data_IF_281580369336
#
_entry.id   IF_281580369336
#
_cell.length_a   1.000
_cell.length_b   1.000
_cell.length_c   1.000
_cell.angle_alpha   90.00
_cell.angle_beta   90.00
_cell.angle_gamma   90.00
#
_symmetry.space_group_name_H-M   'P 1'
#
loop_
_entity.id
_entity.type
_entity.pdbx_description
1 polymer ?
#
# COMPACT_ATOMS: atom_id res chain seq x y z
N UNK A 1 -36.70 5.28 -8.35
CA UNK A 1 -36.74 5.67 -6.79
C UNK A 1 -38.76 5.30 -6.64
N UNK A 2 -39.49 6.59 -7.07
CA UNK A 2 -40.61 6.45 -5.97
C UNK A 2 -41.14 5.27 -6.87
N UNK A 3 -41.18 4.60 -7.70
CA UNK A 3 -41.66 2.99 -8.25
C UNK A 3 -40.94 1.96 -7.77
N UNK A 4 -40.05 2.10 -7.34
CA UNK A 4 -39.78 1.24 -6.61
C UNK A 4 -40.04 1.00 -4.92
N UNK A 5 -40.05 2.43 -4.40
CA UNK A 5 -40.69 2.56 -2.65
C UNK A 5 -42.00 1.75 -2.69
N UNK A 6 -43.22 1.40 -3.95
CA UNK A 6 -44.06 1.00 -4.12
C UNK A 6 -43.90 -0.41 -4.16
N UNK A 7 -43.16 -1.44 -4.60
CA UNK A 7 -42.62 -2.72 -4.49
C UNK A 7 -42.43 -3.20 -3.66
N UNK A 8 -41.80 -2.46 -2.78
CA UNK A 8 -40.52 -3.02 -1.96
C UNK A 8 -41.28 -3.54 -0.22
N UNK A 9 -42.49 -2.23 0.09
CA UNK A 9 -43.19 -2.78 1.10
C UNK A 9 -43.04 -3.90 1.58
N UNK A 10 -43.67 -5.11 0.65
CA UNK A 10 -43.79 -6.40 1.15
C UNK A 10 -43.19 -7.55 0.99
N UNK A 11 -41.68 -6.74 0.88
CA UNK A 11 -40.50 -8.00 0.70
C UNK A 11 -40.10 -7.64 1.84
N UNK A 12 -39.76 -9.21 2.77
CA UNK A 12 -39.48 -9.55 3.75
C UNK A 12 -37.73 -9.48 3.01
N UNK A 13 -36.65 -9.28 2.59
CA UNK A 13 -35.40 -9.74 2.61
C UNK A 13 -34.83 -8.82 2.08
N UNK A 14 -33.50 -8.68 1.57
CA UNK A 14 -32.53 -7.69 1.66
C UNK A 14 -32.58 -7.04 0.02
N UNK A 15 -32.36 -5.32 0.31
CA UNK A 15 -32.39 -4.88 -0.98
C UNK A 15 -31.42 -4.26 -0.79
N UNK A 16 -30.43 -4.20 -1.86
CA UNK A 16 -29.34 -3.72 -2.85
C UNK A 16 -30.32 -2.29 -4.02
N UNK A 17 -29.45 -1.33 -3.46
CA UNK A 17 -29.64 -0.11 -4.29
C UNK A 17 -28.59 0.13 -5.20
N UNK A 18 -28.56 -0.48 -6.20
CA UNK A 18 -27.14 0.28 -6.69
C UNK A 18 -27.50 1.75 -7.51
N UNK A 19 -26.82 2.35 -7.88
CA UNK A 19 -26.93 4.32 -8.66
C UNK A 19 -25.42 4.51 -8.17
N UNK A 20 -25.23 5.17 -9.04
CA UNK A 20 -24.17 6.49 -9.31
C UNK A 20 -24.61 7.92 -8.56
N UNK A 21 -23.59 7.77 -7.74
CA UNK A 21 -23.72 9.33 -6.24
C UNK A 21 -23.69 10.13 -7.48
N UNK A 22 -22.76 10.21 -8.81
CA UNK A 22 -22.31 11.46 -9.47
C UNK A 22 -22.26 11.21 -10.85
N UNK A 23 -23.53 11.57 -11.44
CA UNK A 23 -22.82 10.96 -13.25
C UNK A 23 -22.07 12.31 -13.94
N UNK A 24 -21.10 11.80 -14.40
CA UNK A 24 -20.34 12.64 -15.30
C UNK A 24 -20.99 12.69 -16.95
N UNK A 25 -21.48 14.15 -17.23
CA UNK A 25 -22.09 14.67 -18.59
C UNK A 25 -21.21 15.19 -19.40
N UNK A 26 -20.87 14.04 -20.57
CA UNK A 26 -19.69 14.30 -21.69
C UNK A 26 -19.84 15.53 -22.92
N UNK A 27 -20.95 16.16 -22.62
CA UNK A 27 -21.19 17.07 -23.43
C UNK A 27 -21.18 18.33 -23.08
N UNK A 28 -21.51 18.20 -21.52
CA UNK A 28 -21.35 19.88 -20.65
C UNK A 28 -20.22 19.41 -20.08
N UNK A 29 -19.17 18.25 -20.00
CA UNK A 29 -17.95 18.57 -18.79
C UNK A 29 -18.94 18.40 -16.99
N UNK A 30 -19.75 18.15 -17.15
CA UNK A 30 -20.55 18.50 -15.25
C UNK A 30 -20.17 17.29 -15.07
N UNK A 31 -20.13 17.51 -13.83
CA UNK A 31 -20.75 16.50 -12.32
C UNK A 31 -22.39 16.13 -11.54
N UNK A 32 -23.24 15.47 -12.56
CA UNK A 32 -24.50 15.74 -11.67
C UNK A 32 -24.47 14.67 -10.40
N UNK A 33 -25.11 15.42 -9.89
CA UNK A 33 -25.48 15.01 -8.45
C UNK A 33 -27.31 13.91 -8.60
N UNK A 34 -27.17 13.13 -9.04
CA UNK A 34 -28.84 11.81 -9.40
C UNK A 34 -29.19 11.72 -7.89
N UNK A 35 -28.78 11.68 -7.16
CA UNK A 35 -29.16 10.60 -6.14
C UNK A 35 -30.59 11.99 -4.92
N UNK A 36 -31.60 11.23 -5.08
CA UNK A 36 -32.74 12.56 -4.27
C UNK A 36 -32.89 12.02 -2.99
N UNK A 37 -31.93 12.95 -2.39
CA UNK A 37 -31.91 12.82 -0.82
C UNK A 37 -33.02 12.15 0.21
N UNK A 38 -34.42 13.26 -0.49
CA UNK A 38 -35.64 12.92 0.61
C UNK A 38 -36.31 11.24 0.07
N UNK A 39 -35.76 11.05 -1.05
CA UNK A 39 -36.46 9.34 -1.60
C UNK A 39 -35.59 8.50 -0.91
N UNK A 40 -34.05 8.46 -0.73
CA UNK A 40 -33.11 7.86 -0.12
C UNK A 40 -33.19 7.97 1.54
N UNK A 41 -33.95 8.68 1.91
CA UNK A 41 -34.16 8.78 3.11
C UNK A 41 -35.49 8.04 3.85
N UNK A 42 -36.55 7.94 2.56
CA UNK A 42 -37.69 6.88 2.90
C UNK A 42 -37.35 6.04 2.30
N UNK A 43 -36.37 5.87 1.77
CA UNK A 43 -35.70 4.29 1.15
C UNK A 43 -35.02 3.61 2.82
N UNK A 44 -34.12 4.45 3.34
CA UNK A 44 -33.42 4.45 4.86
C UNK A 44 -32.83 3.29 4.98
N UNK A 45 -31.70 3.25 4.04
CA UNK A 45 -30.58 2.37 4.19
C UNK A 45 -29.65 2.07 5.07
N UNK A 46 -29.42 1.14 5.44
CA UNK A 46 -28.20 0.44 6.53
C UNK A 46 -27.38 0.94 7.07
N UNK A 47 -26.30 1.04 4.91
CA UNK A 47 -25.68 1.71 4.82
C UNK A 47 -25.17 1.73 3.52
N UNK A 48 -23.94 3.08 3.64
CA UNK A 48 -23.83 2.69 1.69
C UNK A 48 -22.38 2.55 1.85
N UNK A 49 -22.01 1.93 0.55
CA UNK A 49 -20.94 1.32 -0.31
C UNK A 49 -20.79 1.81 -1.40
N UNK A 50 -19.43 2.47 -1.94
CA UNK A 50 -18.62 2.77 -2.65
C UNK A 50 -17.62 1.68 -3.52
N UNK A 51 -18.28 1.39 -4.15
CA UNK A 51 -16.93 0.24 -5.04
C UNK A 51 -16.44 1.02 -5.56
N UNK A 52 -14.99 0.52 -5.34
CA UNK A 52 -13.62 0.55 -6.58
C UNK A 52 -13.05 0.17 -6.86
N UNK A 53 -12.34 0.25 -7.97
CA UNK A 53 -11.54 -0.54 -9.49
C UNK A 53 -10.82 0.38 -10.04
N UNK A 54 -9.69 -0.25 -10.36
CA UNK A 54 -8.51 0.30 -10.55
C UNK A 54 -8.67 1.27 -12.22
N UNK A 55 -8.13 2.47 -12.40
CA UNK A 55 -8.43 3.27 -13.19
C UNK A 55 -8.45 3.07 -14.63
N UNK A 56 -7.73 1.62 -15.23
CA UNK A 56 -7.37 1.64 -15.96
C UNK A 56 -8.49 0.38 -16.39
N UNK A 57 -8.45 -0.24 -15.82
CA UNK A 57 -9.71 -1.66 -15.92
C UNK A 57 -10.90 -0.78 -16.32
N UNK A 58 -11.52 0.18 -15.43
CA UNK A 58 -12.56 1.11 -15.83
C UNK A 58 -12.45 1.88 -16.99
N UNK A 59 -11.13 2.29 -17.33
CA UNK A 59 -11.03 2.97 -18.61
C UNK A 59 -10.78 2.09 -20.00
N UNK A 60 -10.56 0.80 -19.90
CA UNK A 60 -10.51 -0.41 -20.64
C UNK A 60 -12.69 -0.49 -20.75
N UNK A 61 -13.35 -1.01 -19.77
CA UNK A 61 -14.38 -0.96 -19.86
C UNK A 61 -15.14 0.75 -20.40
N UNK A 62 -14.81 1.36 -20.38
CA UNK A 62 -15.22 2.65 -20.85
C UNK A 62 -15.38 2.93 -22.46
N UNK A 63 -14.08 2.20 -23.36
CA UNK A 63 -13.77 1.60 -24.45
C UNK A 63 -14.69 0.93 -25.07
N UNK A 64 -15.07 0.32 -24.36
CA UNK A 64 -15.64 -1.07 -25.09
C UNK A 64 -17.09 -0.29 -26.47
N UNK A 65 -17.99 -1.22 -26.97
CA UNK A 65 -18.80 -0.12 -27.88
C UNK A 65 -20.15 0.10 -27.11
N UNK A 66 -20.40 1.16 -27.26
CA UNK A 66 -21.70 2.13 -26.94
C UNK A 66 -21.09 2.72 -25.49
N UNK A 67 -19.88 2.82 -25.45
CA UNK A 67 -19.47 3.43 -24.18
C UNK A 67 -18.80 4.52 -24.53
N UNK A 68 -18.67 5.49 -23.34
CA UNK A 68 -18.56 6.64 -23.35
C UNK A 68 -17.11 7.65 -23.85
N UNK A 69 -16.03 6.54 -23.70
CA UNK A 69 -14.90 6.57 -24.35
C UNK A 69 -14.70 5.56 -25.56
N UNK A 70 -15.38 5.64 -25.80
CA UNK A 70 -15.12 4.82 -27.10
C UNK A 70 -15.11 5.67 -28.20
N UNK A 71 -14.26 5.31 -29.14
CA UNK A 71 -13.82 6.06 -30.40
C UNK A 71 -15.19 6.36 -31.58
N UNK A 72 -16.14 5.42 -31.58
CA UNK A 72 -17.26 5.91 -32.65
C UNK A 72 -17.99 7.14 -31.89
N UNK A 73 -17.85 7.48 -30.63
CA UNK A 73 -18.54 7.97 -30.13
C UNK A 73 -17.67 9.29 -29.62
N UNK A 74 -17.27 9.12 -28.31
CA UNK A 74 -16.63 10.85 -28.72
C UNK A 74 -15.17 10.49 -27.56
N UNK A 75 -14.65 9.36 -27.73
CA UNK A 75 -13.26 8.40 -27.04
C UNK A 75 -12.11 9.25 -27.71
N UNK A 76 -11.10 9.86 -27.35
CA UNK A 76 -9.76 10.03 -27.61
C UNK A 76 -8.81 8.75 -28.23
N UNK A 77 -8.40 9.39 -29.56
CA UNK A 77 -7.72 9.25 -30.39
C UNK A 77 -6.13 9.14 -30.70
N UNK A 78 -5.94 10.34 -29.54
CA UNK A 78 -4.24 10.33 -29.31
C UNK A 78 -4.11 10.25 -28.08
N UNK A 79 -2.92 10.06 -27.81
CA UNK A 79 -1.95 9.17 -26.63
C UNK A 79 -2.35 10.25 -25.16
N UNK A 80 -2.38 11.71 -25.63
CA UNK A 80 -2.67 13.07 -24.96
C UNK A 80 -4.05 12.88 -24.37
N UNK A 81 -4.84 12.33 -24.92
CA UNK A 81 -6.51 12.40 -25.06
C UNK A 81 -6.70 11.22 -24.07
N UNK A 82 -6.16 10.34 -24.51
CA UNK A 82 -5.81 8.93 -23.64
C UNK A 82 -6.03 9.12 -21.86
N UNK A 83 -4.36 9.91 -22.14
CA UNK A 83 -4.35 10.67 -20.71
C UNK A 83 -5.56 10.64 -20.06
N UNK A 84 -5.87 12.31 -20.62
CA UNK A 84 -6.94 13.04 -20.13
C UNK A 84 -8.39 12.53 -19.61
N UNK A 85 -8.61 11.33 -20.17
CA UNK A 85 -9.53 10.42 -19.85
C UNK A 85 -9.22 9.78 -18.36
N UNK A 86 -8.31 8.92 -18.18
CA UNK A 86 -7.91 8.68 -17.23
C UNK A 86 -7.39 10.02 -15.93
N UNK A 87 -7.17 11.08 -15.97
CA UNK A 87 -7.32 12.52 -15.10
C UNK A 87 -8.57 12.61 -15.18
N UNK A 88 -10.07 12.50 -16.19
CA UNK A 88 -11.49 12.29 -15.69
C UNK A 88 -12.10 11.28 -14.77
N UNK A 89 -11.68 9.96 -15.37
CA UNK A 89 -11.79 8.44 -14.27
C UNK A 89 -11.55 8.88 -12.71
N UNK A 90 -9.99 9.59 -12.74
CA UNK A 90 -9.90 10.28 -11.30
C UNK A 90 -10.50 10.82 -10.79
N UNK A 91 -11.27 12.35 -11.40
CA UNK A 91 -11.90 13.53 -10.51
C UNK A 91 -13.38 12.74 -10.37
N UNK A 92 -13.59 11.92 -11.30
CA UNK A 92 -15.04 11.13 -11.08
C UNK A 92 -15.00 10.56 -9.98
N UNK A 93 -14.11 9.63 -9.89
CA UNK A 93 -13.91 8.67 -8.53
C UNK A 93 -13.59 9.59 -7.14
N UNK A 94 -13.39 10.46 -7.17
CA UNK A 94 -13.05 11.42 -5.79
C UNK A 94 -14.55 12.02 -5.87
N UNK A 95 -15.11 12.75 -7.02
CA UNK A 95 -16.98 12.90 -6.98
C UNK A 95 -17.25 12.11 -6.20
N UNK A 96 -17.36 10.59 -6.61
CA UNK A 96 -18.68 9.51 -5.99
C UNK A 96 -18.05 8.83 -5.01
N UNK A 97 -16.74 9.07 -4.56
CA UNK A 97 -16.97 9.17 -3.07
C UNK A 97 -17.07 10.23 -1.70
N UNK A 98 -16.65 11.40 -2.58
CA UNK A 98 -16.91 12.51 -1.85
C UNK A 98 -18.89 12.94 -1.81
N UNK A 99 -19.46 12.28 -2.54
CA UNK A 99 -20.96 12.55 -2.78
C UNK A 99 -21.46 11.56 -2.03
N UNK A 100 -21.24 10.73 -2.21
CA UNK A 100 -21.33 9.43 -1.27
C UNK A 100 -21.50 9.37 0.00
N UNK A 101 -20.49 9.67 0.55
CA UNK A 101 -19.75 10.59 1.90
C UNK A 101 -20.85 11.19 2.15
N UNK A 102 -21.18 11.94 2.07
CA UNK A 102 -22.03 13.21 1.88
C UNK A 102 -23.27 12.90 2.26
N UNK A 103 -24.40 12.19 0.98
CA UNK A 103 -25.47 11.45 1.24
C UNK A 103 -25.08 10.77 2.61
N UNK A 104 -24.17 9.77 2.88
CA UNK A 104 -24.16 9.01 4.39
C UNK A 104 -24.12 9.94 5.70
N UNK A 105 -23.20 10.83 5.74
CA UNK A 105 -24.02 11.93 6.69
C UNK A 105 -25.12 12.26 6.64
N UNK A 106 -25.32 13.02 5.50
CA UNK A 106 -27.33 13.60 5.64
C UNK A 106 -28.26 12.76 6.13
N UNK A 107 -27.89 11.44 5.60
CA UNK A 107 -29.05 10.45 5.82
C UNK A 107 -28.82 10.21 7.79
N UNK A 108 -27.43 10.59 7.99
CA UNK A 108 -27.69 9.85 9.48
C UNK A 108 -28.04 11.40 10.31
N UNK A 109 -27.87 12.50 9.75
CA UNK A 109 -28.74 13.35 10.61
C UNK A 109 -30.33 13.52 10.36
N UNK A 110 -30.70 12.81 9.28
CA UNK A 110 -32.10 12.88 9.63
C UNK A 110 -32.91 11.80 9.91
N UNK A 111 -32.14 10.54 10.39
CA UNK A 111 -32.75 9.36 11.08
C UNK A 111 -32.23 9.88 12.40
N UNK A 112 -33.01 10.15 13.29
CA UNK A 112 -32.27 10.09 15.09
C UNK A 112 -32.14 8.41 15.36
N UNK A 113 -30.54 8.73 15.97
CA UNK A 113 -30.12 7.62 16.38
C UNK A 113 -29.42 6.47 15.54
N UNK A 114 -29.60 6.70 14.16
CA UNK A 114 -29.15 5.70 13.27
C UNK A 114 -28.12 6.10 12.48
N UNK A 115 -27.00 5.91 12.89
CA UNK A 115 -25.84 6.51 11.65
C UNK A 115 -25.61 5.29 10.95
N UNK A 116 -25.50 6.25 9.81
CA UNK A 116 -25.36 5.38 8.59
C UNK A 116 -23.91 5.01 8.01
N UNK A 117 -23.51 4.28 7.96
CA UNK A 117 -22.00 4.56 7.60
C UNK A 117 -21.70 4.09 6.01
N UNK A 118 -20.58 4.92 5.71
CA UNK A 118 -20.16 4.89 4.40
C UNK A 118 -18.81 3.92 4.39
N UNK A 119 -18.76 3.26 3.46
CA UNK A 119 -17.31 2.05 3.10
C UNK A 119 -16.97 2.44 1.55
N UNK A 120 -15.51 2.52 1.35
CA UNK A 120 -15.05 2.47 0.44
C UNK A 120 -14.68 0.73 0.17
N UNK A 121 -14.97 0.20 -1.12
CA UNK A 121 -14.90 -1.44 -0.94
C UNK A 121 -14.04 -1.43 -2.32
N UNK A 122 -13.09 -2.33 -2.90
CA UNK A 122 -12.46 -2.68 -4.06
C UNK A 122 -13.28 -3.78 -4.07
N UNK A 123 -13.46 -3.47 -5.81
CA UNK A 123 -14.30 -4.88 -6.54
C UNK A 123 -13.39 -6.73 -6.34
N UNK A 124 -12.20 -6.21 -5.92
CA UNK A 124 -11.26 -7.29 -6.29
C UNK A 124 -10.83 -7.65 -5.03
N UNK A 125 -11.96 -7.20 -3.86
CA UNK A 125 -11.93 -8.36 -2.59
C UNK A 125 -12.60 -9.32 -3.09
N UNK A 126 -12.58 -10.64 -1.84
CA UNK A 126 -13.27 -11.51 -2.23
C UNK A 126 -14.64 -11.61 -1.80
N UNK A 127 -15.45 -11.69 -2.37
CA UNK A 127 -16.98 -11.79 -2.10
C UNK A 127 -17.54 -12.03 -0.56
N UNK A 128 -16.76 -12.99 -0.04
CA UNK A 128 -16.90 -13.15 1.34
C UNK A 128 -16.69 -12.38 2.17
N UNK A 129 -15.66 -11.47 2.09
CA UNK A 129 -15.38 -10.09 2.86
C UNK A 129 -16.28 -8.82 2.50
N UNK A 130 -17.11 -9.11 1.20
CA UNK A 130 -17.97 -7.51 1.56
C UNK A 130 -19.38 -8.79 2.24
N UNK A 131 -19.55 -9.92 1.70
CA UNK A 131 -20.70 -10.89 2.36
C UNK A 131 -20.47 -10.55 4.13
N UNK A 132 -19.29 -10.62 4.81
CA UNK A 132 -18.86 -10.28 6.03
C UNK A 132 -19.15 -8.89 6.17
N UNK A 133 -18.76 -7.71 6.01
CA UNK A 133 -18.89 -6.33 5.67
C UNK A 133 -20.56 -6.01 6.05
N UNK A 134 -20.96 -6.50 5.09
CA UNK A 134 -22.38 -6.55 5.66
C UNK A 134 -23.89 -7.34 6.33
N UNK A 135 -23.02 -8.83 6.51
CA UNK A 135 -24.38 -9.11 7.01
C UNK A 135 -23.95 -9.41 8.47
N UNK A 136 -22.21 -9.27 8.96
CA UNK A 136 -21.31 -9.52 9.88
C UNK A 136 -21.05 -8.54 10.63
N UNK A 137 -21.94 -7.58 11.35
CA UNK A 137 -20.99 -6.70 11.72
C UNK A 137 -20.21 -6.85 12.77
N UNK A 138 -20.36 -7.68 13.29
CA UNK A 138 -19.53 -8.11 14.71
C UNK A 138 -18.14 -8.50 14.62
N UNK A 139 -18.19 -8.52 13.32
CA UNK A 139 -16.45 -8.76 12.64
C UNK A 139 -15.88 -7.57 13.10
N UNK A 140 -14.49 -7.58 13.55
CA UNK A 140 -13.74 -6.80 12.81
C UNK A 140 -13.28 -5.84 11.67
N UNK A 141 -13.01 -4.57 11.43
CA UNK A 141 -13.23 -4.17 10.33
C UNK A 141 -11.22 -4.25 10.10
N UNK A 142 -10.67 -4.62 9.76
CA UNK A 142 -9.01 -4.53 9.94
C UNK A 142 -8.31 -3.78 8.56
N UNK A 143 -7.59 -2.88 8.59
CA UNK A 143 -7.12 -2.91 7.56
C UNK A 143 -5.65 -3.15 7.89
N UNK A 144 -5.25 -4.19 6.40
CA UNK A 144 -4.21 -5.16 6.29
C UNK A 144 -3.14 -3.66 5.45
N UNK A 145 -1.94 -3.49 6.45
CA UNK A 145 -0.79 -2.54 6.02
C UNK A 145 0.81 -3.78 5.53
N UNK A 146 0.76 -3.48 4.74
CA UNK A 146 1.63 -4.45 4.11
C UNK A 146 3.26 -3.68 3.16
N UNK A 147 4.33 -3.92 2.81
CA UNK A 147 5.47 -3.25 2.05
C UNK A 147 5.13 -3.12 0.21
N UNK A 148 4.57 -2.63 0.19
CA UNK A 148 4.27 -2.79 -1.87
C UNK A 148 5.48 -2.30 -2.66
N UNK A 149 6.05 -1.52 -2.00
CA UNK A 149 7.04 -0.85 -2.76
C UNK A 149 8.73 -1.82 -3.04
N UNK A 150 8.73 -2.62 -1.50
CA UNK A 150 9.78 -3.14 -1.75
C UNK A 150 9.42 -4.65 -2.56
N UNK A 151 8.48 -5.07 -2.71
CA UNK A 151 8.47 -5.94 -3.47
C UNK A 151 8.22 -5.74 -4.75
N UNK A 152 7.95 -4.49 -5.00
CA UNK A 152 8.01 -3.97 -6.76
C UNK A 152 9.76 -3.98 -7.26
N UNK A 153 10.54 -3.31 -6.31
CA UNK A 153 11.88 -3.53 -6.09
C UNK A 153 12.70 -4.38 -6.33
N UNK A 154 12.29 -5.41 -5.16
CA UNK A 154 12.93 -6.88 -5.55
C UNK A 154 12.43 -7.64 -7.43
N UNK A 155 11.17 -7.08 -7.36
CA UNK A 155 10.90 -7.41 -9.02
C UNK A 155 11.90 -6.76 -10.34
N UNK A 156 11.73 -5.50 -9.82
CA UNK A 156 12.86 -5.39 -10.62
C UNK A 156 14.36 -5.23 -10.90
N UNK A 157 15.02 -5.44 -9.39
CA UNK A 157 16.15 -6.16 -9.66
C UNK A 157 16.29 -7.74 -10.05
N UNK A 158 15.18 -8.63 -10.22
CA UNK A 158 15.07 -9.81 -10.90
C UNK A 158 15.34 -10.99 -9.86
N UNK A 159 14.94 -10.28 -8.74
CA UNK A 159 14.74 -11.30 -7.16
C UNK A 159 13.24 -11.63 -7.09
N UNK A 160 13.22 -12.54 -8.24
CA UNK A 160 11.48 -12.77 -8.56
C UNK A 160 10.69 -13.94 -7.39
N UNK A 161 11.80 -14.67 -7.10
CA UNK A 161 11.35 -15.67 -6.16
C UNK A 161 11.08 -15.48 -4.76
N UNK A 162 12.00 -14.23 -4.31
CA UNK A 162 11.90 -13.56 -2.87
C UNK A 162 10.51 -12.43 -2.70
N UNK A 163 10.29 -12.10 -4.16
CA UNK A 163 8.68 -10.89 -4.35
C UNK A 163 7.74 -11.99 -4.56
N UNK A 164 7.97 -13.15 -5.13
CA UNK A 164 6.49 -14.13 -5.04
C UNK A 164 6.08 -14.56 -3.89
N UNK A 165 7.39 -15.28 -2.81
CA UNK A 165 6.69 -15.65 -1.74
C UNK A 165 6.49 -14.88 -0.74
N UNK A 166 6.52 -13.55 -1.03
CA UNK A 166 5.54 -12.33 -0.27
C UNK A 166 4.29 -11.89 -0.78
N UNK A 167 4.32 -12.21 -2.02
CA UNK A 167 3.16 -12.29 -2.93
C UNK A 167 2.12 -13.25 -2.18
N UNK A 168 2.75 -14.56 -2.07
CA UNK A 168 1.83 -15.45 -1.36
C UNK A 168 1.30 -15.33 -0.33
N UNK A 169 1.91 -15.24 0.49
CA UNK A 169 1.84 -14.63 1.83
C UNK A 169 0.93 -13.84 2.07
N UNK A 170 1.13 -12.71 1.54
CA UNK A 170 -0.03 -11.47 1.14
C UNK A 170 -1.69 -12.31 0.79
N UNK A 171 -1.44 -12.77 -0.54
CA UNK A 171 -2.63 -13.41 -0.65
C UNK A 171 -3.43 -14.64 0.08
N UNK A 172 -2.63 -15.35 1.11
CA UNK A 172 -3.24 -16.46 2.20
C UNK A 172 -3.59 -15.60 3.19
N UNK A 173 -3.14 -14.17 3.42
CA UNK A 173 -3.51 -13.72 4.76
C UNK A 173 -4.95 -13.24 3.88
N UNK A 174 -4.72 -12.15 2.56
CA UNK A 174 -6.62 -12.02 1.91
C UNK A 174 -7.42 -13.24 1.94
N UNK A 175 -6.65 -14.46 1.71
CA UNK A 175 -8.09 -15.62 1.76
C UNK A 175 -8.14 -16.19 2.98
N UNK A 176 -7.38 -15.92 4.27
CA UNK A 176 -7.45 -16.42 5.59
C UNK A 176 -8.39 -15.26 6.74
N UNK A 177 -8.51 -14.28 6.09
CA UNK A 177 -8.66 -13.13 6.74
C UNK A 177 -10.51 -13.06 6.30
N UNK A 178 -10.45 -13.33 5.16
CA UNK A 178 -11.95 -13.65 4.49
C UNK A 178 -12.53 -14.81 5.73
N UNK A 179 -14.00 -14.23 5.73
CA UNK A 179 -14.70 -15.18 7.07
C UNK A 179 -14.62 -15.44 8.62
N UNK A 180 -13.20 -15.01 8.73
CA UNK A 180 -12.93 -14.34 10.33
C UNK A 180 -12.84 -12.75 10.76
N UNK A 181 -12.43 -11.92 9.41
CA UNK A 181 -12.28 -10.62 9.98
C UNK A 181 -13.26 -9.67 8.62
N UNK A 182 -13.24 -8.28 8.48
CA UNK A 182 -13.36 -7.75 6.94
C UNK A 182 -11.93 -7.39 7.09
N UNK A 183 -11.05 -8.00 6.05
CA UNK A 183 -10.09 -7.44 5.66
C UNK A 183 -9.96 -6.62 4.44
N UNK A 184 -9.45 -5.15 4.62
CA UNK A 184 -9.03 -4.10 3.60
C UNK A 184 -7.67 -4.33 3.63
N UNK A 185 -7.56 -4.49 2.13
CA UNK A 185 -6.01 -4.55 1.69
C UNK A 185 -6.24 -3.66 0.31
N UNK A 186 -4.59 -2.65 0.41
CA UNK A 186 -4.31 -1.70 -0.34
C UNK A 186 -4.34 -2.45 -1.86
N UNK A 187 -3.78 -3.32 -1.87
CA UNK A 187 -3.20 -4.22 -3.61
C UNK A 187 -4.50 -4.93 -3.90
N UNK A 188 -5.75 -4.69 -3.74
CA UNK A 188 -7.51 -4.59 -4.54
C UNK A 188 -7.09 -3.70 -5.66
N UNK A 189 -6.61 -2.32 -4.88
CA UNK A 189 -6.55 -1.37 -6.30
C UNK A 189 -5.03 -1.09 -6.75
N UNK A 190 -4.35 -1.55 -7.92
CA UNK A 190 -3.12 -1.19 -7.99
C UNK A 190 -2.80 -0.41 -9.33
N UNK A 191 -2.64 0.97 -9.02
CA UNK A 191 -2.94 1.75 -9.98
C UNK A 191 -1.59 2.48 -10.17
N UNK A 192 -0.52 2.58 -9.56
CA UNK A 192 0.57 3.49 -9.81
C UNK A 192 1.67 2.07 -10.52
N UNK A 193 1.08 1.94 -11.56
CA UNK A 193 1.85 1.06 -12.50
C UNK A 193 2.12 1.61 -14.13
N UNK A 194 2.00 2.85 -13.75
CA UNK A 194 3.37 3.73 -15.65
C UNK A 194 4.61 3.09 -15.16
N UNK A 195 4.88 2.91 -16.36
CA UNK A 195 6.01 2.35 -16.26
C UNK A 195 7.65 3.64 -16.18
N UNK A 196 8.74 3.28 -15.91
CA UNK A 196 9.43 4.55 -15.93
C UNK A 196 11.14 3.99 -16.14
N UNK A 197 11.63 5.13 -17.09
CA UNK A 197 12.95 4.87 -16.75
C UNK A 197 14.01 5.82 -15.73
N UNK A 198 14.97 5.99 -15.38
CA UNK A 198 15.99 6.89 -14.86
C UNK A 198 16.73 7.56 -15.99
N UNK A 199 16.73 8.83 -15.78
CA UNK A 199 17.93 9.68 -16.66
C UNK A 199 19.21 9.84 -15.98
N UNK A 200 19.65 10.32 -16.84
CA UNK A 200 21.04 10.51 -16.43
C UNK A 200 21.07 11.78 -15.05
N UNK A 201 19.84 12.10 -14.50
CA UNK A 201 20.08 12.65 -13.42
C UNK A 201 19.43 11.67 -12.34
N UNK A 202 19.43 11.06 -12.87
CA UNK A 202 18.09 9.62 -11.68
C UNK A 202 17.08 10.51 -11.56
N UNK A 203 16.69 11.10 -12.63
CA UNK A 203 14.98 11.28 -12.62
C UNK A 203 13.66 11.02 -13.73
N UNK A 204 12.64 10.46 -12.72
CA UNK A 204 11.80 9.53 -13.63
C UNK A 204 11.30 10.17 -15.07
N UNK A 205 11.54 9.02 -16.25
CA UNK A 205 11.17 9.30 -17.02
C UNK A 205 9.78 8.13 -17.56
N UNK A 206 9.21 8.37 -17.17
CA UNK A 206 7.42 7.95 -17.16
C UNK A 206 7.32 7.78 -18.94
N UNK A 207 7.26 6.41 -19.30
CA UNK A 207 6.37 5.47 -20.52
C UNK A 207 5.03 5.36 -20.57
N UNK A 208 4.62 5.19 -21.69
CA UNK A 208 3.13 4.66 -22.20
C UNK A 208 3.55 3.59 -22.27
N UNK A 209 3.88 2.91 -21.14
CA UNK A 209 3.74 1.17 -21.17
C UNK A 209 2.50 1.36 -19.37
N UNK A 210 2.63 0.14 -19.17
CA UNK A 210 2.23 -0.38 -17.38
C UNK A 210 3.22 -1.59 -17.10
N UNK A 211 3.38 -1.32 -15.99
CA UNK A 211 4.50 -2.55 -15.30
C UNK A 211 3.48 -3.99 -15.12
N UNK A 212 3.46 -4.86 -14.93
CA UNK A 212 2.96 -6.08 -14.18
C UNK A 212 1.89 -5.87 -13.18
N UNK A 213 0.72 -6.35 -12.86
CA UNK A 213 -0.16 -6.13 -11.85
C UNK A 213 0.54 -6.76 -10.83
N UNK A 214 0.35 -6.47 -9.19
CA UNK A 214 0.49 -6.85 -8.27
C UNK A 214 -0.12 -8.29 -8.47
N UNK A 215 -0.09 -9.13 -8.42
CA UNK A 215 -0.45 -10.90 -8.23
C UNK A 215 -1.77 -10.92 -9.09
N UNK A 216 -0.94 -10.41 -10.39
CA UNK A 216 -1.80 -11.03 -12.09
C UNK A 216 -2.65 -12.07 -12.17
N UNK A 217 -1.96 -13.06 -11.69
CA UNK A 217 -2.71 -14.26 -12.21
C UNK A 217 -3.70 -14.68 -10.90
N UNK A 218 -3.49 -14.12 -9.50
CA UNK A 218 -4.78 -14.24 -8.57
C UNK A 218 -6.04 -13.40 -8.79
N UNK A 219 -6.01 -12.08 -9.73
CA UNK A 219 -6.68 -10.98 -9.93
C UNK A 219 -7.23 -11.67 -11.09
N UNK A 220 -6.98 -11.89 -11.87
CA UNK A 220 -7.01 -12.53 -13.31
C UNK A 220 -8.74 -13.89 -13.05
N UNK A 221 -8.54 -14.45 -12.48
CA UNK A 221 -10.03 -15.42 -11.94
C UNK A 221 -10.73 -14.33 -11.35
N UNK A 222 -11.96 -14.33 -11.77
CA UNK A 222 -13.22 -13.44 -11.21
C UNK A 222 -14.08 -14.68 -10.03
N UNK A 223 -13.49 -15.69 -9.72
CA UNK A 223 -14.66 -16.56 -9.32
C UNK A 223 -14.03 -16.20 -7.40
N UNK A 224 -15.39 -15.61 -6.91
CA UNK A 224 -15.65 -15.09 -6.15
C UNK A 224 -15.13 -13.92 -5.25
N UNK A 225 -15.23 -13.27 -7.00
CA UNK A 225 -14.77 -11.68 -6.75
C UNK A 225 -16.00 -10.42 -7.25
N UNK A 226 -16.16 -9.29 -6.67
CA UNK A 226 -16.92 -8.56 -7.70
C UNK A 226 -16.47 -8.27 -9.22
N UNK A 227 -15.27 -8.16 -9.45
CA UNK A 227 -14.43 -7.44 -9.89
C UNK A 227 -14.58 -8.59 -11.30
N UNK A 228 -15.23 -7.97 -12.62
CA UNK A 228 -15.44 -8.44 -14.02
C UNK A 228 -14.19 -7.62 -14.63
N UNK A 229 -13.05 -8.59 -15.08
CA UNK A 229 -11.94 -8.36 -15.74
C UNK A 229 -12.75 -7.72 -17.36
N UNK A 230 -11.97 -6.57 -17.83
CA UNK A 230 -12.25 -6.00 -19.28
C UNK A 230 -12.02 -7.00 -19.89
N UNK A 231 -12.70 -7.58 -21.09
CA UNK A 231 -12.37 -8.01 -22.12
C UNK A 231 -11.11 -7.69 -22.69
N UNK A 232 -10.73 -9.17 -22.45
CA UNK A 232 -9.33 -8.82 -23.87
C UNK A 232 -9.90 -8.97 -25.14
N UNK A 233 -9.81 -7.60 -25.67
CA UNK A 233 -10.11 -7.38 -27.38
C UNK A 233 -8.56 -8.44 -27.87
N UNK A 234 -9.09 -9.33 -28.88
CA UNK A 234 -8.39 -10.46 -29.37
C UNK A 234 -7.17 -10.11 -30.03
N UNK A 235 -6.69 -8.78 -29.79
CA UNK A 235 -5.49 -8.03 -30.94
C UNK A 235 -4.77 -7.23 -29.59
N UNK A 236 -4.63 -6.54 -28.46
CA UNK A 236 -3.61 -5.98 -27.31
C UNK A 236 -3.60 -6.71 -26.12
N UNK A 237 -2.00 -6.87 -25.98
CA UNK A 237 -0.80 -7.05 -24.90
C UNK A 237 -1.72 -5.52 -23.90
N UNK A 238 -1.88 -5.78 -23.28
CA UNK A 238 -2.50 -4.19 -21.95
C UNK A 238 -1.21 -3.05 -22.94
N UNK A 239 -2.05 -2.89 -24.18
CA UNK A 239 -1.44 -0.91 -24.38
C UNK A 239 -1.62 -0.63 -24.44
N UNK A 240 -1.76 0.51 -22.73
CA UNK A 240 -2.59 1.91 -22.26
C UNK A 240 -2.60 2.10 -23.91
N UNK A 241 -1.92 2.52 -24.57
CA UNK A 241 -1.70 3.29 -25.70
C UNK A 241 -1.51 2.54 -27.14
N UNK A 242 -2.41 3.04 -28.22
CA UNK A 242 -2.22 2.51 -29.30
C UNK A 242 -0.92 2.10 -30.11
N UNK A 243 0.17 3.29 -29.76
CA UNK A 243 1.46 3.89 -30.72
C UNK A 243 1.93 3.81 -29.37
N UNK A 244 3.10 2.97 -29.02
CA UNK A 244 4.08 3.32 -28.35
C UNK A 244 5.46 4.29 -28.71
N UNK A 245 5.13 4.38 -29.88
CA UNK A 245 6.23 5.15 -30.64
C UNK A 245 6.40 6.82 -30.78
N UNK A 246 4.99 7.20 -29.92
CA UNK A 246 4.28 8.51 -30.03
C UNK A 246 4.65 9.18 -28.61
N UNK A 247 6.00 8.98 -28.24
CA UNK A 247 6.36 9.30 -26.66
C UNK A 247 6.98 10.99 -26.74
N UNK A 248 5.77 11.89 -27.35
CA UNK A 248 6.15 13.26 -27.34
C UNK A 248 6.08 13.21 -25.53
N UNK A 249 7.22 14.60 -25.99
CA UNK A 249 7.36 15.00 -24.36
C UNK A 249 6.52 15.64 -23.48
N UNK A 250 5.14 16.27 -24.41
CA UNK A 250 4.10 16.54 -23.81
C UNK A 250 3.22 15.24 -23.07
N UNK A 251 3.24 14.09 -23.52
CA UNK A 251 2.95 12.83 -23.25
C UNK A 251 3.87 12.75 -22.19
N UNK A 252 4.98 12.87 -22.24
CA UNK A 252 5.97 12.37 -20.95
C UNK A 252 5.51 12.84 -19.94
N UNK A 253 5.28 14.43 -19.67
CA UNK A 253 4.71 15.09 -18.53
C UNK A 253 3.35 14.70 -18.43
N UNK A 254 2.81 14.56 -19.23
CA UNK A 254 1.04 14.57 -18.56
C UNK A 254 1.21 12.80 -17.93
N UNK A 255 2.01 11.89 -18.07
CA UNK A 255 2.33 10.86 -17.77
C UNK A 255 2.77 10.84 -16.42
N UNK A 256 3.64 11.73 -16.07
CA UNK A 256 3.96 11.81 -15.02
C UNK A 256 3.01 12.97 -13.92
N UNK A 257 2.56 13.48 -13.92
CA UNK A 257 0.99 14.27 -13.83
C UNK A 257 0.39 13.11 -13.27
N UNK A 258 -0.09 12.46 -14.37
CA UNK A 258 -1.10 11.33 -13.55
C UNK A 258 -0.52 10.31 -12.93
N UNK A 259 0.77 9.74 -12.86
CA UNK A 259 1.54 9.26 -12.39
C UNK A 259 1.49 9.98 -10.01
N UNK A 260 1.68 11.24 -10.48
CA UNK A 260 1.69 12.05 -9.06
C UNK A 260 -0.19 12.03 -8.61
N UNK A 261 -0.74 12.52 -9.44
CA UNK A 261 -2.16 12.00 -9.08
C UNK A 261 -2.97 10.83 -8.28
N UNK A 262 -2.17 9.74 -9.24
CA UNK A 262 -2.81 8.36 -9.08
C UNK A 262 -2.26 8.22 -7.64
N UNK A 263 -0.68 8.75 -7.13
CA UNK A 263 -0.37 8.63 -5.61
C UNK A 263 -1.09 9.21 -4.71
N UNK A 264 -1.17 10.59 -4.96
CA UNK A 264 -2.21 11.13 -4.13
C UNK A 264 -3.51 10.60 -3.70
N UNK A 265 -4.30 10.10 -4.91
CA UNK A 265 -5.39 9.03 -4.80
C UNK A 265 -5.02 7.82 -3.78
N UNK A 266 -4.26 7.21 -4.49
CA UNK A 266 -3.59 5.81 -3.07
C UNK A 266 -3.73 6.33 -2.03
N UNK A 267 -2.74 7.18 -1.71
CA UNK A 267 -2.18 8.03 -0.26
C UNK A 267 -3.82 8.59 0.40
N UNK A 268 -4.65 8.67 -0.11
CA UNK A 268 -6.04 9.28 0.29
C UNK A 268 -7.03 8.53 0.48
N UNK A 269 -6.78 7.63 -0.31
CA UNK A 269 -7.94 6.22 -0.45
C UNK A 269 -7.43 5.07 0.60
N UNK A 270 -6.15 4.88 1.48
CA UNK A 270 -5.23 4.38 2.18
C UNK A 270 -5.63 4.84 3.44
N UNK A 271 -5.58 6.07 3.68
CA UNK A 271 -5.88 6.93 4.78
C UNK A 271 -7.56 6.39 5.10
N UNK A 272 -8.57 6.57 4.08
CA UNK A 272 -9.91 6.48 3.75
C UNK A 272 -10.22 5.08 4.70
N UNK A 273 -9.70 4.22 4.15
CA UNK A 273 -9.44 2.76 4.30
C UNK A 273 -9.10 2.38 5.78
N UNK A 274 -8.08 3.15 6.27
CA UNK A 274 -7.48 3.16 7.61
C UNK A 274 -8.64 3.99 8.87
N UNK A 275 -8.88 5.38 8.21
CA UNK A 275 -9.98 5.60 8.83
C UNK A 275 -11.87 4.64 9.36
N UNK A 276 -12.09 4.15 8.27
CA UNK A 276 -13.27 2.73 8.20
C UNK A 276 -13.19 2.06 9.23
N UNK A 277 -11.70 1.41 9.79
CA UNK A 277 -11.26 0.57 10.02
C UNK A 277 -11.33 0.25 11.43
N UNK A 278 -11.29 -0.68 12.11
CA UNK A 278 -11.72 -0.89 13.55
C UNK A 278 -10.29 -1.33 14.06
N UNK A 279 -9.52 -1.61 13.26
CA UNK A 279 -7.94 -2.24 14.07
C UNK A 279 -6.90 -2.07 12.44
N UNK A 280 -5.86 -1.70 12.84
CA UNK A 280 -4.71 -2.16 12.19
C UNK A 280 -3.81 -3.20 11.77
N UNK A 281 -3.90 -3.99 11.10
CA UNK A 281 -3.10 -4.80 11.03
C UNK A 281 -1.43 -4.52 10.23
N UNK A 282 -0.52 -4.40 10.40
CA UNK A 282 1.25 -4.47 9.94
C UNK A 282 1.69 -5.70 9.51
N UNK A 283 1.61 -5.92 8.52
CA UNK A 283 2.72 -7.26 8.28
C UNK A 283 4.19 -7.18 7.50
N UNK A 284 4.71 -7.44 7.89
CA UNK A 284 6.35 -7.18 7.54
C UNK A 284 6.64 -6.19 7.67
N UNK A 285 6.49 -4.67 8.39
CA UNK A 285 6.47 -3.66 7.96
C UNK A 285 8.10 -3.49 7.32
N UNK A 286 9.42 -3.99 7.54
CA UNK A 286 10.70 -3.58 7.74
C UNK A 286 11.18 -5.04 6.35
N UNK A 287 10.47 -5.75 5.63
CA UNK A 287 10.77 -6.91 4.85
C UNK A 287 11.79 -6.66 4.00
N UNK A 288 12.95 -7.48 4.21
CA UNK A 288 13.82 -7.44 3.46
C UNK A 288 14.88 -6.23 3.65
N UNK A 289 14.98 -6.03 4.90
CA UNK A 289 15.63 -5.27 5.21
C UNK A 289 15.01 -3.33 4.84
N UNK A 290 14.29 -3.37 4.55
CA UNK A 290 13.89 -2.03 3.47
C UNK A 290 12.52 -1.53 4.74
N UNK A 291 12.83 -0.50 5.18
CA UNK A 291 11.44 -0.09 5.62
C UNK A 291 10.36 0.45 4.87
N UNK A 292 9.26 0.26 4.82
CA UNK A 292 7.96 0.59 4.01
C UNK A 292 7.56 1.79 4.98
N UNK A 293 7.59 3.04 3.63
CA UNK A 293 7.29 4.28 3.84
C UNK A 293 5.76 4.50 3.69
N UNK A 294 5.14 3.72 3.00
CA UNK A 294 3.76 3.70 3.30
C UNK A 294 3.13 3.16 4.17
N UNK A 295 3.70 2.27 4.97
CA UNK A 295 3.09 1.55 6.21
C UNK A 295 3.49 2.40 7.32
N UNK A 296 4.63 3.38 7.37
CA UNK A 296 4.79 3.89 8.17
C UNK A 296 3.70 5.22 8.07
N UNK A 297 3.78 5.88 7.28
CA UNK A 297 2.07 6.66 6.94
C UNK A 297 1.59 6.64 7.25
N UNK A 298 0.70 5.26 7.26
CA UNK A 298 -0.74 4.35 7.53
C UNK A 298 -0.14 4.44 9.13
N UNK A 299 0.39 4.22 9.60
CA UNK A 299 0.79 3.84 11.09
C UNK A 299 0.69 5.49 11.59
N UNK A 300 1.71 6.39 11.33
CA UNK A 300 1.33 7.70 11.61
C UNK A 300 0.03 8.31 11.41
N UNK A 301 -0.82 8.31 9.97
CA UNK A 301 -2.21 8.42 10.51
C UNK A 301 -3.36 7.97 11.13
N UNK A 302 -2.89 6.50 11.56
CA UNK A 302 -3.21 5.49 12.49
C UNK A 302 -3.48 6.35 13.76
N UNK A 303 -2.19 7.25 13.80
CA UNK A 303 -1.55 7.18 15.29
C UNK A 303 -2.51 8.75 16.03
N UNK A 304 -2.79 9.52 14.98
CA UNK A 304 -3.42 10.79 14.62
C UNK A 304 -4.80 10.73 14.94
N UNK A 305 -5.26 9.19 14.06
CA UNK A 305 -6.78 9.48 14.31
C UNK A 305 -7.28 8.66 16.61
N UNK A 306 -6.35 8.23 16.82
CA UNK A 306 -6.12 7.78 17.87
C UNK A 306 -6.18 8.85 19.07
N UNK A 307 -5.51 9.79 18.35
CA UNK A 307 -5.36 11.04 19.36
C UNK A 307 -6.19 11.84 18.88
N UNK A 308 -6.51 12.24 18.02
CA UNK A 308 -8.07 12.84 17.60
C UNK A 308 -9.31 12.65 18.53
N UNK A 309 -9.30 11.43 18.40
CA UNK A 309 -10.50 10.68 18.67
C UNK A 309 -10.43 9.49 20.29
N UNK A 310 -9.72 10.59 20.88
CA UNK A 310 -9.52 9.82 22.38
C UNK A 310 -10.31 8.82 23.41
N UNK A 311 -11.73 8.59 22.91
CA UNK A 311 -12.33 7.62 22.99
C UNK A 311 -12.57 6.92 21.90
N UNK A 312 -11.65 6.65 20.64
CA UNK A 312 -11.86 5.78 19.97
C UNK A 312 -10.54 4.59 20.19
N UNK A 313 -11.03 3.07 20.27
CA UNK A 313 -10.15 2.18 20.94
C UNK A 313 -9.96 1.63 19.36
N UNK A 314 -9.13 1.92 18.67
CA UNK A 314 -8.13 1.80 17.40
C UNK A 314 -7.29 0.48 17.69
N UNK A 315 -7.04 -0.56 17.95
CA UNK A 315 -5.76 -1.06 18.21
C UNK A 315 -5.12 -1.25 17.26
N UNK A 316 -3.53 -1.61 17.00
CA UNK A 316 -2.86 -1.65 16.16
C UNK A 316 -1.83 -3.09 16.53
N UNK A 317 -1.92 -3.88 15.34
CA UNK A 317 -1.24 -5.56 15.85
C UNK A 317 0.14 -5.12 14.80
N UNK A 318 1.70 -5.20 15.02
CA UNK A 318 2.26 -4.97 13.92
C UNK A 318 3.11 -6.90 14.11
N UNK A 319 3.47 -7.49 12.96
CA UNK A 319 4.24 -8.70 12.56
C UNK A 319 5.36 -8.10 11.94
N UNK A 320 6.19 -8.00 13.20
CA UNK A 320 7.88 -7.44 12.68
C UNK A 320 8.80 -8.93 13.15
N UNK A 321 9.14 -9.85 12.35
CA UNK A 321 9.99 -10.80 12.00
C UNK A 321 11.42 -10.48 12.70
N UNK A 322 11.84 -11.67 13.31
CA UNK A 322 13.18 -11.33 13.94
C UNK A 322 13.89 -11.25 12.82
N UNK A 323 13.94 -11.76 11.61
CA UNK A 323 14.80 -11.78 10.44
C UNK A 323 14.46 -10.79 9.80
N UNK A 324 13.50 -9.85 9.77
CA UNK A 324 13.54 -8.45 9.09
C UNK A 324 13.92 -7.52 9.79
N UNK A 325 14.45 -7.54 11.21
CA UNK A 325 14.67 -6.79 12.03
C UNK A 325 16.62 -6.73 11.93
N UNK A 326 16.81 -8.39 11.53
CA UNK A 326 17.98 -8.26 11.31
C UNK A 326 18.78 -8.23 10.03
N UNK A 327 17.82 -8.25 9.47
CA UNK A 327 17.96 -7.63 7.32
C UNK A 327 18.20 -6.35 7.79
N UNK A 328 17.39 -5.60 8.40
CA UNK A 328 17.23 -3.98 8.52
C UNK A 328 18.59 -3.64 9.06
N UNK A 329 18.99 -4.35 10.44
CA UNK A 329 20.16 -3.82 10.57
C UNK A 329 21.07 -3.67 10.19
N UNK A 330 21.38 -5.00 9.02
CA UNK A 330 22.90 -5.21 8.17
C UNK A 330 22.48 -4.42 6.96
N UNK A 331 21.37 -3.83 6.46
CA UNK A 331 21.31 -2.65 6.11
C UNK A 331 21.47 -1.40 6.50
N UNK A 332 21.44 -1.08 7.47
CA UNK A 332 21.64 0.35 8.26
C UNK A 332 22.98 0.26 8.60
N UNK A 333 23.74 -1.09 8.62
CA UNK A 333 25.56 -0.93 8.67
C UNK A 333 26.18 -1.08 7.16
N UNK A 334 25.74 -1.14 6.22
CA UNK A 334 25.95 -0.60 4.76
C UNK A 334 25.58 -0.15 4.82
N UNK A 335 24.77 0.86 4.82
CA UNK A 335 24.37 2.86 4.65
C UNK A 335 25.18 3.56 5.60
N UNK A 336 25.74 3.18 6.73
CA UNK A 336 26.41 3.99 7.66
C UNK A 336 27.99 3.92 7.13
N UNK A 337 28.50 2.73 6.46
CA UNK A 337 29.98 2.04 5.84
C UNK A 337 29.59 3.45 4.32
N UNK A 338 28.85 3.20 3.96
CA UNK A 338 28.48 3.89 2.67
C UNK A 338 28.88 5.15 3.11
N UNK A 339 28.39 5.77 3.76
CA UNK A 339 27.93 7.39 4.48
C UNK A 339 29.54 7.42 4.66
N UNK A 340 30.16 7.21 5.52
CA UNK A 340 31.46 6.76 5.97
C UNK A 340 32.45 6.96 4.76
N UNK A 341 32.47 5.80 3.51
CA UNK A 341 32.91 6.36 2.16
C UNK A 341 32.66 7.64 1.71
N UNK A 342 31.54 8.08 1.91
CA UNK A 342 31.35 9.81 0.95
C UNK A 342 31.86 10.65 1.90
N UNK A 343 31.99 10.40 3.08
CA UNK A 343 32.38 11.61 3.73
C UNK A 343 33.94 11.24 4.17
N UNK A 344 34.62 10.61 2.97
CA UNK A 344 36.00 10.55 3.09
C UNK A 344 36.80 10.21 4.49
N UNK A 345 36.07 9.26 4.77
CA UNK A 345 36.45 8.86 6.36
C UNK A 345 36.83 7.28 6.29
N UNK A 346 36.01 6.75 5.28
CA UNK A 346 36.78 5.45 4.83
C UNK A 346 37.34 5.85 3.46
N UNK A 347 37.67 5.09 2.66
CA UNK A 347 38.49 4.70 1.20
C UNK A 347 38.00 3.13 0.36
N UNK A 348 37.34 3.51 -0.55
CA UNK A 348 36.80 2.02 -0.96
C UNK A 348 36.28 2.72 -2.63
N UNK A 349 36.82 1.63 -3.50
CA UNK A 349 35.96 2.33 -4.78
C UNK A 349 34.83 1.50 -5.11
N UNK A 350 33.80 2.12 -4.70
CA UNK A 350 32.63 1.47 -5.40
C UNK A 350 31.63 2.15 -4.00
N UNK A 351 30.38 0.71 -4.12
CA UNK A 351 29.42 0.70 -3.38
C UNK A 351 29.91 -0.37 -2.40
N UNK A 352 29.48 -0.14 -1.19
CA UNK A 352 29.77 -1.65 -0.14
C UNK A 352 28.61 -2.11 0.17
N UNK A 353 28.84 -3.66 0.12
CA UNK A 353 27.60 -4.49 0.51
C UNK A 353 28.32 -5.63 1.06
N UNK A 354 27.50 -6.38 1.70
CA UNK A 354 27.61 -7.66 2.80
C UNK A 354 27.07 -8.98 1.04
N UNK A 355 27.86 -9.53 1.04
CA UNK A 355 27.24 -10.95 0.68
C UNK A 355 26.80 -11.83 1.50
N UNK A 356 25.92 -13.22 1.23
CA UNK A 356 25.01 -13.69 1.40
C UNK A 356 25.56 -14.14 2.44
N UNK A 357 26.76 -14.74 2.53
CA UNK A 357 28.35 -15.94 3.72
C UNK A 357 28.40 -14.42 4.98
N UNK A 358 28.50 -13.44 4.46
CA UNK A 358 28.61 -12.36 5.49
C UNK A 358 27.12 -12.40 5.93
N UNK A 359 26.20 -11.84 5.49
CA UNK A 359 24.76 -11.31 5.99
C UNK A 359 24.66 -12.95 6.98
N UNK A 360 25.05 -13.84 6.73
CA UNK A 360 24.43 -15.25 7.28
C UNK A 360 25.28 -15.28 8.41
N UNK A 361 26.42 -15.07 8.17
CA UNK A 361 27.27 -14.95 9.94
C UNK A 361 26.94 -13.41 10.73
N UNK A 362 26.59 -12.33 9.85
CA UNK A 362 25.98 -11.06 11.00
C UNK A 362 24.49 -11.61 11.43
N UNK A 363 23.55 -12.37 10.74
CA UNK A 363 22.50 -12.37 11.41
C UNK A 363 22.21 -13.84 12.34
N UNK A 364 23.72 -14.36 12.71
CA UNK A 364 24.39 -15.56 14.15
C UNK A 364 24.59 -14.39 15.16
N UNK A 365 25.21 -13.65 14.94
CA UNK A 365 25.26 -12.11 16.34
C UNK A 365 24.48 -11.71 16.41
N UNK A 366 23.75 -11.40 15.97
CA UNK A 366 22.11 -10.69 16.08
C UNK A 366 21.24 -10.88 16.96
N UNK A 367 21.51 -12.05 17.88
CA UNK A 367 20.67 -13.51 18.70
C UNK A 367 21.57 -13.64 19.53
N UNK A 368 21.57 -13.30 20.47
CA UNK A 368 20.91 -12.12 21.57
C UNK A 368 22.75 -11.07 20.62
N UNK A 369 21.72 -9.94 20.39
CA UNK A 369 22.77 -8.94 19.48
C UNK A 369 24.13 -8.88 20.68
N UNK A 370 25.30 -8.89 19.72
CA UNK A 370 26.62 -8.89 20.10
C UNK A 370 26.74 -7.84 19.30
N UNK A 371 27.15 -6.87 19.92
CA UNK A 371 28.05 -5.77 19.28
C UNK A 371 29.55 -5.94 19.13
N UNK A 372 29.47 -5.93 20.19
CA UNK A 372 31.43 -6.78 20.03
C UNK A 372 31.95 -7.31 18.63
N UNK A 373 31.20 -8.75 18.84
CA UNK A 373 30.93 -9.19 17.49
C UNK A 373 30.88 -9.27 16.19
N UNK A 374 29.83 -8.35 16.29
CA UNK A 374 29.47 -7.54 14.93
C UNK A 374 30.84 -6.87 14.60
N UNK A 375 30.96 -5.71 15.64
CA UNK A 375 32.32 -4.58 14.94
C UNK A 375 33.50 -5.86 14.91
N UNK A 376 33.76 -6.99 15.39
CA UNK A 376 34.89 -8.02 14.49
C UNK A 376 34.73 -8.12 13.40
N UNK A 377 33.63 -8.41 13.10
CA UNK A 377 32.95 -9.41 11.49
C UNK A 377 33.44 -7.78 10.70
N UNK A 378 32.71 -6.44 10.98
CA UNK A 378 32.82 -5.80 9.82
C UNK A 378 33.88 -5.01 9.35
N UNK A 379 34.91 -5.05 10.73
CA UNK A 379 36.48 -5.45 10.47
C UNK A 379 36.64 -6.25 9.64
N UNK A 380 36.75 -7.10 9.66
CA UNK A 380 36.86 -8.46 8.95
C UNK A 380 36.85 -8.17 7.36
N UNK A 381 35.60 -8.08 7.41
CA UNK A 381 35.26 -7.48 5.97
C UNK A 381 35.74 -6.65 5.17
N UNK A 382 35.62 -5.53 6.23
CA UNK A 382 36.22 -4.17 5.86
C UNK A 382 37.66 -4.35 5.23
N UNK A 383 38.51 -5.27 5.64
CA UNK A 383 39.96 -5.06 5.85
C UNK A 383 39.90 -6.48 4.45
N UNK A 384 38.92 -7.36 4.32
CA UNK A 384 39.08 -8.13 3.23
C UNK A 384 38.60 -7.32 1.79
N UNK A 385 37.73 -6.61 1.95
CA UNK A 385 37.45 -5.87 0.23
C UNK A 385 38.05 -4.76 0.47
N UNK A 386 39.21 -4.30 1.49
CA UNK A 386 40.43 -3.65 1.12
C UNK A 386 39.62 -2.25 1.29
N UNK A 387 39.14 -1.59 1.81
CA UNK A 387 38.39 -0.70 2.48
C UNK A 387 39.15 -0.33 3.49
N UNK A 388 39.81 1.18 3.70
CA UNK A 388 41.02 1.48 4.66
C UNK A 388 40.75 2.59 5.25
N UNK A 389 40.93 3.05 6.42
CA UNK A 389 40.79 4.51 7.15
C UNK A 389 40.86 5.38 6.63
N UNK A 390 41.31 6.63 6.40
CA UNK A 390 41.74 8.12 6.06
C UNK A 390 42.18 8.91 7.05
N UNK A 391 43.53 8.33 7.59
CA UNK A 391 43.99 8.99 8.47
C UNK A 391 43.86 10.64 9.25
N UNK A 392 43.02 10.94 8.43
CA UNK A 392 42.92 12.74 8.45
C UNK A 392 42.10 13.60 9.34
N UNK A 393 41.20 12.35 10.09
CA UNK A 393 40.30 12.53 10.85
C UNK A 393 40.82 12.01 12.41
N UNK A 394 40.95 13.19 13.27
CA UNK A 394 41.61 13.69 14.03
C UNK A 394 43.18 13.68 14.33
N UNK A 395 43.71 14.87 14.13
CA UNK A 395 45.38 15.20 14.16
C UNK A 395 45.61 15.44 15.85
N UNK A 396 45.01 14.03 16.56
CA UNK A 396 45.05 14.23 18.22
C UNK A 396 45.47 12.44 18.97
N UNK A 397 45.48 11.55 17.85
CA UNK A 397 45.74 9.95 17.83
C UNK A 397 47.18 10.05 17.38
N UNK A 398 48.81 9.38 17.94
CA UNK A 398 49.42 9.15 17.31
C UNK A 398 49.04 7.48 16.53
N UNK A 399 48.53 6.74 17.01
CA UNK A 399 48.47 5.34 16.46
C UNK A 399 46.87 5.05 15.37
N UNK A 400 47.32 5.31 14.39
CA UNK A 400 46.22 4.93 12.76
C UNK A 400 45.58 3.85 13.28
N UNK A 401 45.76 2.72 13.95
CA UNK A 401 45.31 1.39 14.51
C UNK A 401 43.94 1.58 15.39
N UNK A 402 44.58 2.49 16.39
CA UNK A 402 43.45 3.00 17.45
C UNK A 402 41.88 4.09 16.68
N UNK A 403 42.55 4.88 15.93
CA UNK A 403 41.48 5.57 15.14
C UNK A 403 40.91 4.62 13.57
N UNK A 404 41.32 3.82 13.49
CA UNK A 404 40.51 2.62 12.67
C UNK A 404 39.45 2.03 13.76
N UNK A 405 40.29 1.51 15.10
CA UNK A 405 38.83 0.75 15.92
C UNK A 405 38.15 1.81 16.16
N UNK A 406 38.35 2.97 16.81
CA UNK A 406 37.19 4.22 17.08
C UNK A 406 36.15 4.16 16.01
N UNK A 407 37.01 4.39 14.43
CA UNK A 407 35.66 4.08 13.36
C UNK A 407 34.77 3.33 13.52
N UNK A 408 35.07 2.24 13.07
CA UNK A 408 34.13 0.61 13.77
C UNK A 408 33.46 0.79 14.38
N UNK A 409 33.70 1.37 15.82
CA UNK A 409 32.76 1.05 16.78
C UNK A 409 31.58 2.79 16.51
N UNK A 410 32.33 3.46 15.85
CA UNK A 410 30.85 4.58 15.54
C UNK A 410 30.32 4.14 14.95
N UNK A 411 30.96 3.39 13.73
CA UNK A 411 29.73 2.98 12.46
C UNK A 411 28.85 1.61 12.87
N UNK A 412 28.97 0.64 14.00
CA UNK A 412 28.36 -0.24 14.50
C UNK A 412 27.24 0.45 15.57
N UNK A 413 27.80 1.65 15.99
CA UNK A 413 26.64 2.15 16.91
C UNK A 413 25.89 2.71 16.48
N UNK A 414 26.26 4.01 15.36
CA UNK A 414 25.50 4.62 14.72
C UNK A 414 24.13 3.88 13.80
N UNK A 415 24.60 2.26 13.11
CA UNK A 415 23.94 1.22 12.79
C UNK A 415 22.85 0.70 13.26
N UNK A 416 23.10 0.72 15.38
CA UNK A 416 22.26 0.37 16.08
C UNK A 416 21.49 1.76 16.44
N UNK A 417 21.87 2.79 16.64
CA UNK A 417 21.06 3.95 16.81
C UNK A 417 20.00 3.96 16.26
N UNK A 418 20.26 4.09 14.44
CA UNK A 418 19.24 4.01 13.08
C UNK A 418 18.17 2.72 13.50
N UNK A 419 18.76 1.85 13.81
CA UNK A 419 17.53 0.35 13.88
C UNK A 419 17.14 0.64 15.39
N UNK A 420 17.11 0.95 16.17
CA UNK A 420 16.48 1.33 17.80
C UNK A 420 15.41 2.19 17.50
N UNK A 421 16.00 3.44 16.41
CA UNK A 421 15.30 4.74 15.68
C UNK A 421 14.03 4.24 15.22
N UNK A 422 14.05 3.19 14.14
CA UNK A 422 12.95 2.52 13.47
C UNK A 422 12.30 1.80 14.22
N UNK A 423 12.60 0.80 15.11
CA UNK A 423 12.04 -0.19 15.51
C UNK A 423 11.39 0.94 16.21
N UNK A 424 11.54 1.48 17.26
CA UNK A 424 10.94 2.55 17.72
C UNK A 424 9.20 3.43 17.65
N UNK A 425 10.01 3.80 16.18
CA UNK A 425 8.73 3.94 15.54
C UNK A 425 7.68 3.21 15.82
N UNK A 426 8.04 2.19 15.18
CA UNK A 426 6.68 0.91 15.32
C UNK A 426 6.54 0.94 16.78
N UNK A 427 6.97 0.47 17.96
CA UNK A 427 7.13 0.21 19.14
C UNK A 427 5.91 1.16 20.26
N UNK A 428 6.63 2.44 19.76
CA UNK A 428 5.81 3.89 20.08
C UNK A 428 4.15 3.62 20.16
N UNK A 429 3.69 3.08 18.60
CA UNK A 429 2.69 3.13 18.24
C UNK A 429 1.75 2.19 18.33
N UNK A 430 1.54 1.50 18.65
CA UNK A 430 1.43 0.09 18.83
C UNK A 430 0.55 -0.84 19.81
N UNK A 431 -0.64 -1.28 19.94
CA UNK A 431 -1.02 -2.06 21.13
C UNK A 431 -0.22 -3.02 21.34
N UNK A 432 0.13 -4.11 19.93
CA UNK A 432 0.98 -5.39 20.19
C UNK A 432 1.70 -5.15 19.42
N UNK A 433 3.34 -5.59 19.38
CA UNK A 433 4.11 -6.55 18.03
C UNK A 433 4.60 -7.87 18.45
N UNK A 434 4.62 -9.06 17.16
CA UNK A 434 4.82 -9.59 17.55
C UNK A 434 5.80 -9.94 16.64
N UNK A 435 7.22 -10.41 17.60
CA UNK A 435 8.37 -10.51 16.81
C UNK A 435 9.21 -12.05 17.36
N UNK A 436 8.45 -13.08 16.10
CA UNK A 436 8.90 -14.25 16.18
C UNK A 436 8.58 -14.57 14.74
N UNK A 437 9.53 -15.57 14.47
CA UNK A 437 10.34 -16.21 13.23
C UNK A 437 9.24 -17.13 12.35
N UNK A 438 8.84 -17.46 11.60
CA UNK A 438 8.14 -18.78 11.03
C UNK A 438 6.15 -19.01 11.39
N UNK A 439 5.89 -17.96 12.07
CA UNK A 439 4.36 -17.78 12.27
C UNK A 439 3.74 -17.92 10.77
N UNK A 440 2.69 -19.31 11.14
CA UNK A 440 2.41 -19.23 9.84
C UNK A 440 0.94 -17.94 9.31
N UNK A 441 0.63 -17.70 8.90
CA UNK A 441 -0.69 -16.26 8.35
C UNK A 441 -1.81 -17.42 9.53
N UNK A 442 -2.46 -17.91 9.39
CA UNK A 442 -3.28 -18.92 10.29
C UNK A 442 -2.85 -18.11 11.93
N UNK A 443 -1.77 -18.36 12.52
CA UNK A 443 -1.38 -18.42 13.68
C UNK A 443 -1.26 -16.83 13.62
N UNK A 444 -0.55 -16.21 13.01
CA UNK A 444 -0.63 -14.61 12.91
C UNK A 444 -1.95 -14.04 12.90
N UNK A 445 -2.84 -14.86 12.13
CA UNK A 445 -4.41 -13.57 12.23
C UNK A 445 -5.52 -13.83 13.51
N UNK A 446 -5.21 -15.30 14.17
CA UNK A 446 -5.86 -16.04 15.29
C UNK A 446 -5.14 -14.93 16.36
N UNK A 447 -3.89 -14.82 16.58
CA UNK A 447 -2.86 -13.87 17.45
C UNK A 447 -3.28 -12.57 17.61
N UNK A 448 -3.79 -11.70 16.03
CA UNK A 448 -3.58 -10.55 15.90
C UNK A 448 -5.90 -10.30 16.30
N UNK A 449 -6.45 -11.26 16.20
CA UNK A 449 -7.68 -11.42 16.44
C UNK A 449 -8.04 -11.39 18.22
N UNK A 450 -7.63 -12.45 18.94
CA UNK A 450 -6.96 -13.03 20.06
C UNK A 450 -7.02 -11.04 20.95
N UNK A 451 -5.81 -10.00 20.51
CA UNK A 451 -5.65 -8.91 20.75
C UNK A 451 -6.37 -7.92 20.33
N UNK A 452 -6.92 -7.86 19.13
CA UNK A 452 -8.31 -7.14 19.10
C UNK A 452 -9.50 -7.05 19.86
N UNK A 453 -9.83 -8.08 19.84
CA UNK A 453 -10.84 -8.59 21.24
C UNK A 453 -10.67 -8.03 22.39
N UNK A 454 -9.68 -8.47 22.71
CA UNK A 454 -9.20 -7.60 24.60
C UNK A 454 -9.39 -6.22 24.32
N UNK A 455 -8.64 -5.42 22.92
CA UNK A 455 -8.91 -4.30 23.52
C UNK A 455 -9.61 -3.59 23.05
N UNK A 456 -10.89 -3.87 22.13
CA UNK A 456 -11.67 -3.50 21.58
C UNK A 456 -13.46 -3.44 22.83
N UNK A 457 -12.58 -4.34 23.34
CA UNK A 457 -13.66 -4.64 25.21
C UNK A 457 -13.22 -3.77 25.90
N UNK A 458 -12.31 -2.90 26.15
CA UNK A 458 -11.83 -2.34 27.42
C UNK A 458 -12.28 -0.71 26.70
N UNK A 459 -12.61 -0.15 25.66
CA UNK A 459 -12.85 0.96 25.31
C UNK A 459 -14.72 1.32 25.52
#
# INVERSE_FOLDING_TARGET
MKKILTKWKDYDGDIFLKLHSCFYHQLTVEYLCAPNISLLSKFGPDMIITLTDDVYDVHQRLKETHQIFNRAEAGADTSVGEVLELFRILDWRSNETMIARYIASELSGLHEGKAIPHFIFAVKHYLQTLFDLVYRPELPKVYISHPISEIRRLKREGEDSRADQMISSIEELEKFSSGTMVGFLPTTTDELRIDYDLDEKKEQIFKPSLTERWAAKHYAESENRLHIPPIESENDQVKLWRDEGDSSDETKTLLRELADRIGKQITTRDYKLVEQSDCLLVFRPCFNGNPSQGVLNEIEYHAKLVERYRRLSKPCFVYNPIEDQKDLFIRYLESTIDESINTRRLEFDGKFSFDDNQRSRLKGYLDPVNLDRVRGLVREYCRDKGVRSVARFKAMSPDPAALTQDLYVEIVKNANEKWLTTLGMYRNQFTYILQKDGVSVEELINTALDRFASDLNRG
#
